data_IF_002231904799
#
_entry.id   IF_002231904799
#
_cell.length_a   1.000
_cell.length_b   1.000
_cell.length_c   1.000
_cell.angle_alpha   90.00
_cell.angle_beta   90.00
_cell.angle_gamma   90.00
#
_symmetry.space_group_name_H-M   'P 1'
#
loop_
_entity.id
_entity.type
_entity.pdbx_description
1 polymer ?
#
# COMPACT_ATOMS: atom_id res chain seq x y z
N UNK A 1 -49.04 -7.15 9.98
CA UNK A 1 -47.92 -7.16 8.90
C UNK A 1 -46.73 -6.59 9.60
N UNK A 2 -45.45 -7.50 9.53
CA UNK A 2 -44.50 -6.98 10.17
C UNK A 2 -43.19 -6.73 9.10
N UNK A 3 -42.97 -5.42 8.82
CA UNK A 3 -42.30 -4.83 7.79
C UNK A 3 -40.80 -5.76 8.54
N UNK A 4 -40.68 -6.73 7.58
CA UNK A 4 -39.29 -6.85 7.35
C UNK A 4 -38.04 -5.96 6.70
N UNK A 5 -37.41 -5.45 7.93
CA UNK A 5 -36.86 -4.60 7.70
C UNK A 5 -35.51 -5.27 6.58
N UNK A 6 -35.18 -5.20 5.09
CA UNK A 6 -34.47 -5.48 4.93
C UNK A 6 -32.73 -5.65 4.73
N UNK A 7 -31.55 -6.13 5.96
CA UNK A 7 -30.62 -5.57 6.21
C UNK A 7 -29.80 -5.10 4.99
N UNK A 8 -29.87 -4.18 4.36
CA UNK A 8 -29.34 -4.02 2.83
C UNK A 8 -27.94 -4.67 3.10
N UNK A 9 -27.73 -5.26 2.25
CA UNK A 9 -25.74 -5.08 1.49
C UNK A 9 -25.61 -4.24 0.58
N UNK A 10 -24.68 -3.54 1.98
CA UNK A 10 -24.03 -2.45 1.45
C UNK A 10 -23.51 -2.18 -0.21
N UNK A 11 -24.42 -1.41 -1.19
CA UNK A 11 -23.90 -1.86 -2.52
C UNK A 11 -22.21 -1.28 -2.59
N UNK A 12 -21.46 -1.37 -3.81
CA UNK A 12 -20.84 -1.44 -4.14
C UNK A 12 -20.51 0.19 -4.37
N UNK A 13 -21.32 1.12 -4.98
CA UNK A 13 -21.10 1.95 -5.18
C UNK A 13 -21.55 3.02 -3.26
N UNK A 14 -22.24 2.72 -2.70
CA UNK A 14 -21.90 3.30 -1.56
C UNK A 14 -20.40 2.84 -0.41
N UNK A 15 -20.20 1.98 -1.13
CA UNK A 15 -18.73 1.31 -0.16
C UNK A 15 -17.96 2.26 -1.27
N UNK A 16 -17.99 2.59 -2.21
CA UNK A 16 -16.77 3.38 -3.62
C UNK A 16 -17.11 5.06 -2.84
N UNK A 17 -18.26 5.18 -2.41
CA UNK A 17 -18.64 6.66 -1.52
C UNK A 17 -18.08 7.10 -0.44
N UNK A 18 -18.07 5.67 0.01
CA UNK A 18 -17.56 6.09 1.49
C UNK A 18 -15.66 6.09 1.44
N UNK A 19 -15.21 5.19 0.60
CA UNK A 19 -14.26 5.51 0.16
C UNK A 19 -13.23 7.01 -0.55
N UNK A 20 -14.11 7.42 -1.16
CA UNK A 20 -13.89 9.08 -1.44
C UNK A 20 -13.61 9.57 -1.03
N UNK A 21 -15.08 9.40 0.43
CA UNK A 21 -14.66 10.28 1.61
C UNK A 21 -13.36 10.06 2.29
N UNK A 22 -12.89 9.36 2.50
CA UNK A 22 -11.99 8.73 3.20
C UNK A 22 -10.45 9.40 2.79
N UNK A 23 -10.58 8.97 1.38
CA UNK A 23 -9.47 10.18 0.21
C UNK A 23 -9.43 11.65 0.31
N UNK A 24 -10.68 11.84 0.39
CA UNK A 24 -10.81 13.65 0.67
C UNK A 24 -10.27 14.04 2.61
N UNK A 25 -10.53 13.47 3.03
CA UNK A 25 -9.97 13.71 4.34
C UNK A 25 -8.50 13.00 4.36
N UNK A 26 -8.00 11.97 3.93
CA UNK A 26 -6.38 11.78 3.82
C UNK A 26 -5.53 12.91 2.87
N UNK A 27 -6.21 13.42 1.84
CA UNK A 27 -5.52 14.53 1.27
C UNK A 27 -5.33 15.84 1.69
N UNK A 28 -6.29 16.08 2.40
CA UNK A 28 -6.47 17.23 3.17
C UNK A 28 -5.52 17.33 4.32
N UNK A 29 -4.62 16.02 5.00
CA UNK A 29 -4.20 15.99 6.19
C UNK A 29 -2.88 16.27 5.74
N UNK A 30 -2.27 17.03 6.70
CA UNK A 30 -0.48 17.47 6.43
C UNK A 30 0.44 16.57 7.01
N UNK A 31 1.16 15.66 6.18
CA UNK A 31 2.08 14.71 6.74
C UNK A 31 3.37 15.06 7.79
N UNK A 32 3.22 15.18 8.71
CA UNK A 32 3.75 15.18 10.37
C UNK A 32 5.15 14.24 10.08
N UNK A 33 6.50 15.25 11.05
CA UNK A 33 7.58 14.03 10.97
C UNK A 33 6.98 13.47 12.39
N UNK A 34 5.98 12.71 12.52
CA UNK A 34 5.97 11.90 13.96
C UNK A 34 5.77 10.62 13.37
N UNK A 35 6.34 9.21 14.03
CA UNK A 35 6.10 8.05 14.00
C UNK A 35 5.19 7.35 13.91
N UNK A 36 4.35 7.30 15.06
CA UNK A 36 3.15 7.26 15.16
C UNK A 36 1.92 7.21 14.36
N UNK A 37 1.97 9.00 13.91
CA UNK A 37 0.62 9.39 12.79
C UNK A 37 1.58 8.74 11.27
N UNK A 38 2.41 8.86 11.21
CA UNK A 38 2.78 8.19 9.73
C UNK A 38 2.25 7.28 9.33
N UNK A 39 2.89 6.27 10.62
CA UNK A 39 2.02 4.61 10.69
C UNK A 39 0.82 4.52 10.70
N UNK A 40 -0.23 5.38 11.13
CA UNK A 40 -1.81 4.89 11.21
C UNK A 40 -1.80 6.16 9.84
N UNK A 41 -1.30 6.99 9.11
CA UNK A 41 -1.71 7.76 7.72
C UNK A 41 -1.64 6.53 6.61
N UNK A 42 -0.02 5.88 6.91
CA UNK A 42 0.01 4.87 6.30
C UNK A 42 -0.77 3.89 6.01
N UNK A 43 -1.65 2.99 7.14
CA UNK A 43 -2.36 1.95 7.22
C UNK A 43 -3.61 2.56 6.82
N UNK A 44 -4.15 3.62 6.95
CA UNK A 44 -5.27 4.23 6.43
C UNK A 44 -5.84 4.46 5.19
N UNK A 45 -4.21 4.98 4.25
CA UNK A 45 -3.94 5.35 3.31
C UNK A 45 -4.39 3.65 2.76
N UNK A 46 -3.75 2.32 3.00
CA UNK A 46 -4.01 1.21 2.54
C UNK A 46 -4.78 0.50 2.42
N UNK A 47 -6.13 0.44 3.51
CA UNK A 47 -6.79 0.39 4.07
C UNK A 47 -7.97 1.22 3.01
N UNK A 48 -8.23 1.87 2.51
CA UNK A 48 -8.83 2.61 1.88
C UNK A 48 -8.73 2.38 0.18
N UNK A 49 -7.52 2.47 0.03
CA UNK A 49 -7.39 2.37 -1.06
C UNK A 49 -7.36 0.93 -1.54
N UNK A 50 -7.10 -0.39 -0.41
CA UNK A 50 -7.23 -1.93 -0.64
C UNK A 50 -8.98 -1.66 -1.26
N UNK A 51 -9.58 -1.42 -0.25
CA UNK A 51 -10.95 -1.66 -0.37
C UNK A 51 -11.61 -0.62 -1.83
N UNK A 52 -11.25 0.48 -2.04
CA UNK A 52 -11.54 0.57 -3.67
C UNK A 52 -11.55 0.28 -4.84
N UNK A 53 -10.43 -0.37 -4.56
CA UNK A 53 -9.17 -1.36 -6.03
C UNK A 53 -10.56 -2.30 -6.23
N UNK A 54 -11.21 -3.11 -5.20
CA UNK A 54 -12.31 -3.72 -5.74
C UNK A 54 -13.44 -3.18 -6.18
N UNK A 55 -13.89 -2.12 -6.33
CA UNK A 55 -14.96 -0.77 -6.49
C UNK A 55 -14.71 0.00 -7.43
N UNK A 56 -14.08 0.31 -7.93
CA UNK A 56 -13.20 1.22 -8.98
C UNK A 56 -12.86 0.17 -10.48
N UNK A 57 -13.36 0.24 -11.60
CA UNK A 57 -13.23 -0.48 -13.39
C UNK A 57 -12.32 0.61 -14.52
N UNK A 58 -11.91 0.41 -14.96
CA UNK A 58 -11.36 0.52 -16.13
C UNK A 58 -10.40 2.27 -16.00
N UNK A 59 -10.91 2.78 -16.69
CA UNK A 59 -10.52 4.25 -16.67
C UNK A 59 -9.93 4.92 -15.34
N UNK A 60 -10.93 4.48 -14.56
CA UNK A 60 -11.36 5.20 -12.98
C UNK A 60 -10.29 4.66 -12.59
N UNK A 61 -9.85 3.32 -12.41
CA UNK A 61 -8.74 2.19 -11.80
C UNK A 61 -7.16 2.99 -11.79
N UNK A 62 -6.93 3.71 -12.99
CA UNK A 62 -6.12 4.44 -14.15
C UNK A 62 -5.62 5.47 -12.89
N UNK A 63 -7.39 6.33 -12.59
CA UNK A 63 -6.80 7.61 -12.44
C UNK A 63 -6.79 7.38 -10.92
N UNK A 64 -7.48 6.69 -9.60
CA UNK A 64 -7.57 5.99 -8.60
C UNK A 64 -5.71 5.53 -8.33
N UNK A 65 -4.98 4.83 -9.45
CA UNK A 65 -3.95 4.27 -9.22
C UNK A 65 -2.76 5.91 -9.07
N UNK A 66 -2.78 6.83 -9.86
CA UNK A 66 -2.31 7.79 -10.16
C UNK A 66 -2.23 8.59 -8.89
N UNK A 67 -3.28 8.74 -8.45
CA UNK A 67 -4.13 9.62 -7.04
C UNK A 67 -2.79 9.06 -5.79
N UNK A 68 -3.20 7.51 -6.14
CA UNK A 68 -2.26 6.77 -5.04
C UNK A 68 -1.01 6.87 -4.80
N UNK A 69 -0.77 6.97 -6.31
CA UNK A 69 0.98 7.23 -6.16
C UNK A 69 1.82 8.43 -5.91
N UNK A 70 1.05 9.48 -5.74
CA UNK A 70 1.44 11.00 -5.73
C UNK A 70 1.42 10.72 -3.98
N UNK A 71 0.43 10.28 -3.65
CA UNK A 71 0.33 9.69 -1.64
C UNK A 71 1.50 9.19 -1.21
N UNK A 72 1.54 7.71 -2.30
CA UNK A 72 2.91 7.23 -1.73
C UNK A 72 4.44 8.09 -2.01
N UNK A 73 4.39 8.55 -3.23
CA UNK A 73 5.63 8.96 -2.85
C UNK A 73 5.44 10.38 -2.24
N UNK A 74 4.63 11.31 -1.57
CA UNK A 74 5.32 12.20 0.06
C UNK A 74 5.32 10.71 0.92
N UNK A 75 4.63 9.93 1.05
CA UNK A 75 4.66 8.80 2.59
C UNK A 75 5.94 8.45 2.55
N UNK A 76 6.69 7.95 1.28
CA UNK A 76 8.06 7.08 0.88
C UNK A 76 8.79 8.21 1.67
N UNK A 77 9.17 9.45 1.05
CA UNK A 77 9.75 11.07 1.44
C UNK A 77 9.62 11.40 3.38
N UNK A 78 8.19 10.97 3.20
CA UNK A 78 8.19 11.39 5.17
C UNK A 78 8.92 9.99 6.10
N UNK A 79 8.37 8.73 5.36
CA UNK A 79 9.01 7.57 6.22
C UNK A 79 10.93 7.58 6.33
N UNK A 80 11.33 8.08 5.10
CA UNK A 80 12.99 8.06 4.61
C UNK A 80 13.32 9.33 5.82
N UNK A 81 12.84 10.33 6.31
CA UNK A 81 13.02 11.25 7.50
C UNK A 81 12.82 11.05 8.80
N UNK A 82 11.68 10.40 8.93
CA UNK A 82 11.59 9.75 10.37
C UNK A 82 12.63 8.32 10.77
N UNK A 83 12.72 7.43 9.96
CA UNK A 83 13.38 6.63 10.11
C UNK A 83 14.33 6.41 8.87
N UNK A 84 15.67 6.59 9.73
CA UNK A 84 16.65 7.02 8.84
C UNK A 84 17.19 5.89 8.25
N UNK A 85 17.45 4.62 9.31
CA UNK A 85 18.00 3.07 9.15
C UNK A 85 16.56 2.28 7.45
N UNK A 86 17.31 1.84 7.04
CA UNK A 86 16.40 1.30 5.77
C UNK A 86 15.62 -0.13 6.15
N UNK A 87 16.10 -0.59 7.34
CA UNK A 87 15.51 -1.76 7.62
C UNK A 87 14.75 -2.14 9.17
N UNK A 88 14.42 -0.46 9.39
CA UNK A 88 13.57 -0.33 10.65
C UNK A 88 12.18 -0.93 9.82
N UNK A 89 11.60 -1.82 11.44
CA UNK A 89 10.08 -2.70 10.55
C UNK A 89 9.50 -1.50 10.18
N UNK A 90 8.94 0.10 10.65
CA UNK A 90 8.29 0.85 10.88
C UNK A 90 8.33 1.84 8.84
N UNK A 91 9.61 1.47 8.92
CA UNK A 91 9.53 1.57 7.38
C UNK A 91 9.57 1.06 6.05
N UNK A 92 9.73 -0.29 6.33
CA UNK A 92 9.32 -1.14 5.60
C UNK A 92 7.79 -1.59 6.11
N UNK A 93 6.97 -1.56 6.55
CA UNK A 93 5.50 -1.72 6.88
C UNK A 93 5.27 -0.87 5.62
N UNK A 94 5.54 0.46 5.23
CA UNK A 94 5.06 1.44 4.09
C UNK A 94 5.12 0.90 3.18
N UNK A 95 6.54 0.27 2.62
CA UNK A 95 6.75 -0.36 1.61
C UNK A 95 5.88 -2.26 0.93
N UNK A 96 5.57 -2.35 2.53
CA UNK A 96 4.39 -3.51 2.75
C UNK A 96 3.51 -3.00 2.51
N UNK A 97 2.77 -2.46 2.45
CA UNK A 97 1.60 -1.82 2.05
C UNK A 97 1.69 -1.44 0.42
N UNK A 98 2.46 -0.50 0.38
CA UNK A 98 2.81 -0.33 -1.14
C UNK A 98 3.00 -1.27 -2.21
N UNK A 99 3.52 -2.42 -2.00
CA UNK A 99 3.24 -3.62 -2.40
C UNK A 99 2.44 -4.63 -2.45
N UNK A 100 0.82 -4.41 -1.46
CA UNK A 100 0.43 -4.78 -1.30
C UNK A 100 -0.69 -4.03 -2.57
N UNK A 101 -0.88 -2.69 -2.69
CA UNK A 101 -1.55 -1.92 -3.37
C UNK A 101 -1.15 -2.28 -4.81
N UNK A 102 -0.10 -2.26 -5.10
CA UNK A 102 0.89 -2.83 -6.42
C UNK A 102 0.07 -4.21 -6.92
N UNK A 103 -0.21 -5.24 -5.87
CA UNK A 103 -1.12 -5.85 -6.40
C UNK A 103 -2.11 -6.15 -6.70
N UNK A 104 -2.99 -5.20 -5.83
CA UNK A 104 -4.32 -4.65 -5.78
C UNK A 104 -4.73 -3.98 -6.81
N UNK A 105 -4.07 -2.97 -7.38
CA UNK A 105 -3.80 -2.83 -9.07
C UNK A 105 -2.98 -2.90 -10.54
N UNK A 106 -2.42 -4.27 -10.32
CA UNK A 106 -1.94 -4.56 -11.11
C UNK A 106 -1.83 -4.62 -12.54
N UNK A 107 -3.09 -4.40 -13.15
CA UNK A 107 -3.38 -3.93 -14.22
C UNK A 107 -2.82 -2.89 -14.96
N UNK A 108 -2.87 -1.41 -13.95
CA UNK A 108 -2.69 -0.30 -13.68
C UNK A 108 -0.68 0.34 -13.12
N UNK A 109 -0.60 -0.74 -12.36
CA UNK A 109 0.32 -0.51 -11.59
C UNK A 109 1.96 -0.48 -13.07
N UNK A 110 2.80 0.64 -12.46
CA UNK A 110 3.90 0.89 -13.18
C UNK A 110 4.94 0.02 -13.08
N UNK A 111 5.86 -0.68 -13.81
CA UNK A 111 6.73 -0.89 -13.45
C UNK A 111 7.82 -0.17 -12.28
N UNK A 112 7.91 0.83 -12.08
CA UNK A 112 8.59 2.01 -11.23
C UNK A 112 7.97 1.80 -9.89
N UNK A 113 6.96 1.51 -9.88
CA UNK A 113 6.38 0.94 -8.83
C UNK A 113 6.81 -0.15 -7.94
N UNK A 114 6.76 -1.24 -8.77
CA UNK A 114 7.20 -2.73 -8.14
C UNK A 114 9.21 -2.50 -8.19
N UNK A 115 9.35 -1.97 -8.73
CA UNK A 115 10.90 -1.96 -8.49
C UNK A 115 12.01 -1.22 -7.08
N UNK A 116 10.40 0.22 -6.71
CA UNK A 116 10.70 0.75 -5.78
C UNK A 116 10.36 -0.19 -4.54
N UNK A 117 9.86 -0.65 -4.71
CA UNK A 117 9.51 -1.73 -3.36
C UNK A 117 10.78 -3.04 -3.61
N UNK A 118 10.67 -3.09 -4.42
CA UNK A 118 12.49 -4.43 -4.76
C UNK A 118 13.52 -3.72 -4.11
N UNK A 119 13.80 -2.06 -4.09
CA UNK A 119 14.87 -1.81 -4.28
C UNK A 119 14.76 -1.42 -2.61
N UNK A 120 14.26 -0.99 -2.06
CA UNK A 120 13.39 -0.81 -0.77
C UNK A 120 13.91 -2.32 0.10
N UNK A 121 13.36 -3.64 -0.37
CA UNK A 121 13.63 -4.75 0.46
C UNK A 121 14.85 -5.33 0.08
N UNK A 122 15.84 -5.30 -0.92
CA UNK A 122 16.90 -5.25 -1.01
C UNK A 122 17.90 -4.17 -0.51
N UNK A 123 18.32 -3.23 -0.61
CA UNK A 123 18.87 -2.09 0.29
C UNK A 123 18.52 -2.77 2.30
N UNK A 124 17.43 -2.50 2.56
CA UNK A 124 17.48 -3.51 3.68
C UNK A 124 17.66 -4.08 4.28
N UNK A 125 17.91 -5.40 3.55
CA UNK A 125 18.40 -6.87 3.73
C UNK A 125 19.68 -6.16 3.52
N UNK A 126 20.40 -5.33 2.60
CA UNK A 126 21.92 -5.30 2.66
C UNK A 126 22.57 -4.40 3.49
N UNK A 127 21.52 -3.70 4.60
CA UNK A 127 21.36 -3.20 5.44
C UNK A 127 22.12 -3.99 7.01
N UNK A 128 21.37 -5.19 7.02
CA UNK A 128 21.07 -6.45 7.63
C UNK A 128 20.57 -5.81 9.04
N UNK A 129 21.45 -6.64 10.35
CA UNK A 129 20.71 -6.44 11.64
C UNK A 129 21.16 -4.74 11.94
N UNK A 130 22.08 -4.38 11.69
CA UNK A 130 22.75 -2.88 12.06
C UNK A 130 22.29 -3.01 13.64
N UNK A 131 21.49 -1.78 14.05
CA UNK A 131 21.17 -1.22 15.10
C UNK A 131 20.25 -2.11 16.15
N UNK A 132 18.73 -2.96 15.35
CA UNK A 132 18.04 -3.39 15.63
C UNK A 132 18.13 -4.52 16.76
N UNK A 133 17.33 -4.87 17.62
CA UNK A 133 17.29 -5.87 18.19
C UNK A 133 16.89 -7.12 17.85
N UNK A 134 16.93 -8.25 18.31
CA UNK A 134 16.44 -9.70 17.89
C UNK A 134 15.34 -9.37 17.31
N UNK A 135 13.60 -8.91 17.93
CA UNK A 135 13.05 -8.75 17.88
C UNK A 135 12.32 -7.84 16.69
N UNK A 136 12.75 -7.29 16.72
CA UNK A 136 12.31 -5.95 15.57
C UNK A 136 13.67 -6.58 14.23
N UNK A 137 14.52 -6.96 14.36
CA UNK A 137 15.23 -7.44 13.04
C UNK A 137 14.41 -8.65 12.64
N UNK A 138 13.92 -9.32 13.60
CA UNK A 138 12.86 -10.85 13.01
C UNK A 138 11.83 -10.12 12.17
N UNK A 139 11.25 -8.41 13.03
CA UNK A 139 10.08 -7.93 12.19
C UNK A 139 10.50 -7.66 10.39
N UNK A 140 11.73 -7.04 10.79
CA UNK A 140 12.09 -6.42 9.56
C UNK A 140 12.51 -7.77 8.30
N UNK A 141 13.08 -9.00 8.76
CA UNK A 141 13.36 -9.83 7.90
C UNK A 141 11.84 -10.13 7.52
N UNK A 142 10.88 -10.13 7.93
CA UNK A 142 9.05 -10.73 7.79
C UNK A 142 8.95 -9.78 6.71
N UNK A 143 9.23 -8.72 6.84
CA UNK A 143 8.68 -7.67 6.03
C UNK A 143 9.32 -7.25 4.66
N UNK A 144 10.99 -7.57 5.06
CA UNK A 144 11.53 -8.03 3.57
C UNK A 144 11.13 -8.62 2.56
N UNK A 145 10.93 -10.07 3.55
CA UNK A 145 10.48 -11.41 2.52
C UNK A 145 9.19 -11.17 2.03
N UNK A 146 8.01 -10.34 2.66
CA UNK A 146 6.64 -10.25 2.43
C UNK A 146 6.79 -9.43 1.20
N UNK A 147 7.57 -8.32 1.15
CA UNK A 147 7.72 -7.64 -0.24
C UNK A 147 8.29 -8.05 -1.18
N UNK A 148 9.16 -8.56 -1.16
CA UNK A 148 9.40 -10.24 -2.46
C UNK A 148 8.53 -10.37 -2.83
N UNK A 149 8.20 -11.70 -2.11
CA UNK A 149 6.92 -12.43 -2.24
C UNK A 149 5.89 -11.48 -3.01
N UNK A 150 5.10 -10.48 -2.38
CA UNK A 150 4.02 -9.71 -3.23
C UNK A 150 4.71 -9.74 -4.50
N UNK A 151 5.63 -9.25 -4.54
CA UNK A 151 6.16 -8.20 -6.10
C UNK A 151 6.37 -9.60 -7.10
N UNK A 152 6.97 -10.44 -6.94
CA UNK A 152 7.36 -11.39 -7.29
C UNK A 152 6.12 -12.02 -8.11
N UNK A 153 5.02 -12.49 -7.28
CA UNK A 153 3.66 -12.95 -7.27
C UNK A 153 3.16 -12.43 -8.39
N UNK A 154 3.39 -10.51 -8.12
CA UNK A 154 3.01 -9.62 -9.11
C UNK A 154 2.96 -9.70 -10.21
N UNK A 155 4.22 -9.72 -10.00
CA UNK A 155 4.78 -9.91 -11.90
C UNK A 155 4.57 -11.02 -12.06
N UNK A 156 4.59 -12.38 -11.69
CA UNK A 156 4.19 -13.38 -12.27
C UNK A 156 2.37 -13.44 -12.80
N UNK A 157 1.96 -12.98 -11.76
CA UNK A 157 0.60 -12.93 -12.84
C UNK A 157 0.27 -11.77 -13.34
N UNK A 158 1.42 -10.42 -13.83
CA UNK A 158 1.11 -9.93 -15.14
C UNK A 158 1.39 -10.56 -16.04
N UNK A 159 2.67 -11.00 -16.41
CA UNK A 159 2.89 -11.89 -17.46
C UNK A 159 1.99 -12.77 -17.74
N UNK A 160 0.74 -13.48 -16.88
CA UNK A 160 -0.01 -14.54 -17.21
C UNK A 160 -1.05 -13.44 -17.98
N UNK A 161 -1.53 -12.64 -17.43
CA UNK A 161 -2.42 -11.36 -18.03
C UNK A 161 -1.99 -11.23 -19.00
N UNK A 162 -0.80 -10.68 -19.48
CA UNK A 162 0.15 -10.43 -21.12
C UNK A 162 -0.24 -10.93 -21.85
N UNK A 163 0.13 -12.50 -21.31
CA UNK A 163 0.22 -13.68 -22.69
C UNK A 163 -1.23 -14.04 -22.98
N UNK A 164 -1.87 -13.69 -22.39
CA UNK A 164 -3.15 -14.16 -22.45
C UNK A 164 -4.40 -12.86 -23.30
N UNK A 165 -3.64 -11.96 -23.77
CA UNK A 165 -4.27 -10.86 -24.63
C UNK A 165 -3.32 -10.99 -26.28
#
# INVERSE_FOLDING_TARGET
MKEIHDYSVCSFEDKKGACDVCIGILENLKLVKESGWLLLYSESVYETFSRLSRCVRDEERQSTWSKLKEIMYELTLAAKKVWRDKNIPDRLSVYVYFAKLCKSYLDVADEESFKMCESMAKEAKFVGKGTLDDDQWKEACYAIDEIKKIISNAQHERELINDSN
#
